data_IF_648351412555
#
_entry.id   IF_648351412555
#
_cell.length_a   1.000
_cell.length_b   1.000
_cell.length_c   1.000
_cell.angle_alpha   90.00
_cell.angle_beta   90.00
_cell.angle_gamma   90.00
#
_symmetry.space_group_name_H-M   'P 1'
#
loop_
_entity.id
_entity.type
_entity.pdbx_description
1 polymer ?
#
# COMPACT_ATOMS: atom_id res chain seq x y z
N UNK A 1 -28.68 50.91 22.12
CA UNK A 1 -29.39 50.04 21.71
C UNK A 1 -27.97 49.13 20.94
N UNK A 2 -27.29 47.84 21.44
CA UNK A 2 -25.98 47.17 21.63
C UNK A 2 -25.82 46.93 19.27
N UNK A 3 -24.88 47.29 18.74
CA UNK A 3 -24.65 46.58 17.70
C UNK A 3 -23.95 45.46 18.38
N UNK A 4 -24.54 44.21 17.23
CA UNK A 4 -24.16 42.68 17.05
C UNK A 4 -23.17 42.30 16.02
N UNK A 5 -22.27 42.50 16.30
CA UNK A 5 -20.94 42.01 15.16
C UNK A 5 -20.73 40.57 15.02
N UNK A 6 -21.70 40.14 13.58
CA UNK A 6 -21.90 38.92 13.06
C UNK A 6 -20.07 38.95 12.58
N UNK A 7 -19.15 38.09 13.81
CA UNK A 7 -17.98 37.51 13.57
C UNK A 7 -17.78 36.13 12.71
N UNK A 8 -17.35 36.83 11.99
CA UNK A 8 -16.26 35.61 10.49
C UNK A 8 -16.04 34.58 11.45
N UNK A 9 -16.48 33.68 11.44
CA UNK A 9 -15.92 31.94 11.74
C UNK A 9 -15.00 31.42 10.90
N UNK A 10 -13.73 31.64 10.13
CA UNK A 10 -12.88 31.40 9.51
C UNK A 10 -12.51 29.60 10.55
N UNK A 11 -13.80 28.38 9.62
CA UNK A 11 -13.52 27.35 10.38
C UNK A 11 -11.66 26.88 9.33
N UNK A 12 -10.80 27.23 9.41
CA UNK A 12 -9.77 26.43 9.35
C UNK A 12 -9.83 25.00 9.78
N UNK A 13 -10.77 23.99 9.23
CA UNK A 13 -10.58 22.21 9.19
C UNK A 13 -9.21 22.06 8.97
N UNK A 14 -8.12 22.03 9.87
CA UNK A 14 -7.06 21.06 9.40
C UNK A 14 -7.77 20.14 9.58
N UNK A 15 -7.46 19.16 8.52
CA UNK A 15 -7.67 17.85 8.31
C UNK A 15 -6.69 16.92 8.52
N UNK A 16 -6.53 16.19 9.34
CA UNK A 16 -4.83 16.09 10.04
C UNK A 16 -4.30 14.55 8.41
N UNK A 17 -5.08 14.37 7.58
CA UNK A 17 -4.63 13.13 6.83
C UNK A 17 -4.39 13.40 5.63
N UNK A 18 -4.77 14.94 5.50
CA UNK A 18 -3.70 15.31 3.70
C UNK A 18 -2.55 15.63 3.95
N UNK A 19 -1.54 14.33 3.32
CA UNK A 19 -0.26 14.52 3.05
C UNK A 19 -0.23 15.52 2.29
N UNK A 20 0.30 17.11 2.00
CA UNK A 20 0.20 17.95 1.40
C UNK A 20 1.45 17.75 0.70
N UNK A 21 1.65 16.69 -0.45
CA UNK A 21 2.08 16.85 -1.45
C UNK A 21 1.95 18.15 -2.18
N UNK A 22 2.42 18.67 -3.01
CA UNK A 22 1.83 20.32 -4.03
C UNK A 22 1.72 21.39 -2.90
N UNK A 23 2.85 21.49 -1.62
CA UNK A 23 2.77 22.86 -1.11
C UNK A 23 4.10 23.47 -1.71
N UNK A 24 4.55 23.45 -3.30
CA UNK A 24 5.40 24.29 -3.86
C UNK A 24 6.67 24.09 -3.34
N UNK A 25 7.21 22.73 -3.50
CA UNK A 25 8.82 22.27 -3.28
C UNK A 25 8.36 21.17 -4.84
N UNK A 26 9.12 21.99 -5.72
CA UNK A 26 9.50 21.85 -7.00
C UNK A 26 9.95 19.67 -7.49
N UNK A 27 9.51 19.42 -6.55
CA UNK A 27 9.85 17.90 -6.51
C UNK A 27 9.14 16.98 -5.39
N UNK A 28 8.10 15.98 -5.99
CA UNK A 28 7.07 15.54 -5.37
C UNK A 28 7.50 13.92 -5.72
N UNK A 29 7.91 13.52 -4.48
CA UNK A 29 8.25 11.76 -4.80
C UNK A 29 7.57 10.98 -3.97
N UNK A 30 7.53 9.52 -3.88
CA UNK A 30 7.33 8.61 -2.86
C UNK A 30 7.79 6.85 -3.40
N UNK A 31 8.67 6.45 -1.66
CA UNK A 31 9.17 5.29 -2.16
C UNK A 31 8.52 4.51 -1.02
N UNK A 32 8.28 3.35 -1.79
CA UNK A 32 7.79 1.89 -1.18
C UNK A 32 8.18 1.06 -1.03
N UNK A 33 8.32 0.47 0.06
CA UNK A 33 8.79 -1.20 0.64
C UNK A 33 7.36 -1.78 1.34
N UNK A 34 6.79 -2.75 -0.41
CA UNK A 34 5.70 -3.88 -0.46
C UNK A 34 6.25 -5.31 0.10
N UNK A 35 5.85 -5.83 0.73
CA UNK A 35 5.90 -6.87 1.72
C UNK A 35 4.86 -7.82 1.16
N UNK A 36 5.10 -8.63 0.14
CA UNK A 36 3.41 -9.13 -0.22
C UNK A 36 3.87 -10.72 0.73
N UNK A 37 2.78 -11.45 1.40
CA UNK A 37 2.72 -12.46 2.45
C UNK A 37 1.92 -13.72 1.50
N UNK A 38 2.01 -14.83 2.23
CA UNK A 38 1.46 -15.60 1.95
C UNK A 38 0.79 -16.78 3.33
N UNK A 39 -0.14 -17.49 3.86
CA UNK A 39 -0.14 -18.15 4.24
C UNK A 39 0.93 -19.27 4.80
N UNK A 40 1.94 -19.56 5.78
CA UNK A 40 2.83 -20.41 6.05
C UNK A 40 2.02 -21.45 7.34
N UNK A 41 2.78 -22.78 7.14
CA UNK A 41 2.37 -23.77 8.18
C UNK A 41 3.80 -24.28 8.68
N UNK A 42 3.64 -24.30 10.21
CA UNK A 42 4.31 -25.07 10.84
C UNK A 42 3.73 -25.91 11.68
N UNK A 43 4.60 -27.22 11.10
CA UNK A 43 3.94 -28.28 11.92
C UNK A 43 4.58 -28.68 13.35
N UNK A 44 3.93 -29.01 14.45
CA UNK A 44 5.27 -29.65 15.66
C UNK A 44 4.27 -31.42 15.68
N UNK A 45 4.91 -32.23 16.94
CA UNK A 45 4.26 -33.18 16.82
C UNK A 45 2.98 -33.25 17.99
N UNK A 46 2.53 -31.91 18.33
CA UNK A 46 0.92 -31.44 19.18
C UNK A 46 0.39 -30.07 18.66
N UNK A 47 1.09 -29.08 17.87
CA UNK A 47 0.39 -28.40 17.35
C UNK A 47 0.41 -27.47 15.92
N UNK A 48 -0.14 -27.04 15.30
CA UNK A 48 0.01 -26.68 13.64
C UNK A 48 0.03 -25.24 14.26
N UNK A 49 0.98 -24.40 13.48
CA UNK A 49 1.47 -22.78 13.81
C UNK A 49 1.22 -22.25 12.51
N UNK A 50 -0.22 -21.56 12.31
CA UNK A 50 -0.42 -21.02 10.91
C UNK A 50 0.23 -19.67 11.06
N UNK A 51 0.69 -18.98 10.24
CA UNK A 51 1.53 -17.21 10.23
C UNK A 51 1.88 -16.60 8.66
N UNK A 52 2.02 -15.75 8.74
CA UNK A 52 2.11 -15.05 7.24
C UNK A 52 3.45 -14.93 7.03
N UNK A 53 4.33 -15.67 6.25
CA UNK A 53 5.28 -15.31 5.64
C UNK A 53 5.48 -14.77 4.34
N UNK A 54 6.89 -14.09 3.78
CA UNK A 54 6.77 -13.70 2.76
C UNK A 54 7.00 -14.51 1.39
N UNK A 55 6.04 -13.76 0.63
CA UNK A 55 6.28 -14.23 -0.86
C UNK A 55 6.91 -13.52 -1.63
N UNK A 56 6.53 -12.35 -1.55
CA UNK A 56 7.77 -11.41 -2.40
C UNK A 56 7.94 -10.50 -1.85
N UNK A 57 8.60 -9.21 -2.22
CA UNK A 57 9.31 -8.10 -2.11
C UNK A 57 9.37 -7.10 -2.71
N UNK A 58 8.75 -6.31 -2.97
CA UNK A 58 9.14 -5.07 -4.27
C UNK A 58 9.65 -3.60 -3.40
N UNK A 59 10.39 -3.07 -4.31
CA UNK A 59 10.41 -1.29 -3.86
C UNK A 59 10.46 -0.84 -5.30
N UNK A 60 9.30 0.13 -4.99
CA UNK A 60 9.16 1.34 -5.94
C UNK A 60 9.40 3.19 -5.65
N UNK A 61 10.03 3.56 -6.59
CA UNK A 61 9.88 4.79 -6.52
C UNK A 61 9.75 5.65 -7.51
N UNK A 62 8.13 6.49 -6.86
CA UNK A 62 6.97 7.49 -7.98
C UNK A 62 7.97 8.50 -7.64
N UNK A 63 7.99 9.23 -8.88
CA UNK A 63 8.22 10.53 -9.02
C UNK A 63 7.78 11.45 -10.15
N UNK A 64 6.48 12.43 -9.85
CA UNK A 64 5.60 12.81 -10.42
C UNK A 64 5.51 14.66 -10.34
N UNK A 65 6.82 15.82 -10.02
CA UNK A 65 6.50 16.37 -9.68
C UNK A 65 5.19 17.57 -9.92
N UNK A 66 4.90 18.12 -8.90
CA UNK A 66 3.39 18.64 -8.80
C UNK A 66 2.04 18.30 -8.90
N UNK A 67 2.43 16.70 -9.48
CA UNK A 67 1.16 15.87 -9.85
C UNK A 67 1.40 14.74 -9.17
N UNK A 68 2.09 14.27 -7.87
CA UNK A 68 2.39 13.31 -7.18
C UNK A 68 1.00 12.85 -6.63
N UNK A 69 -0.32 12.27 -7.30
CA UNK A 69 -1.57 12.14 -6.80
C UNK A 69 -1.41 11.88 -5.59
N UNK A 70 -2.29 12.54 -4.52
CA UNK A 70 -2.20 11.99 -3.54
C UNK A 70 -3.16 10.46 -3.56
N UNK A 71 -2.43 9.44 -2.99
CA UNK A 71 -3.15 8.28 -3.01
C UNK A 71 -4.28 8.39 -1.75
N UNK A 72 -5.08 8.88 -1.93
CA UNK A 72 -6.72 9.43 -1.30
C UNK A 72 -6.79 7.88 -0.72
N UNK A 73 -6.02 7.19 -0.22
CA UNK A 73 -6.21 6.32 0.46
C UNK A 73 -7.19 6.43 1.42
N UNK A 74 -8.48 5.57 1.47
CA UNK A 74 -9.93 6.65 2.34
C UNK A 74 -9.23 7.41 3.33
N UNK A 75 -9.89 8.25 4.30
CA UNK A 75 -9.91 8.40 5.11
C UNK A 75 -10.55 7.82 5.97
N UNK A 76 -11.73 7.47 5.60
CA UNK A 76 -12.62 6.58 5.73
C UNK A 76 -13.14 6.18 5.27
N UNK A 77 -14.15 4.59 5.09
CA UNK A 77 -15.24 4.13 4.11
C UNK A 77 -14.43 3.40 2.81
N UNK A 78 -15.31 3.63 2.21
CA UNK A 78 -14.84 2.96 0.79
C UNK A 78 -14.62 3.75 0.00
N UNK A 79 -13.76 3.69 -1.20
CA UNK A 79 -13.84 4.02 -2.35
C UNK A 79 -13.71 3.76 -3.74
N UNK A 80 -14.06 3.38 -4.28
CA UNK A 80 -14.18 2.43 -6.07
C UNK A 80 -12.99 3.46 -6.98
N UNK A 81 -12.38 2.39 -7.69
CA UNK A 81 -11.16 2.76 -9.00
C UNK A 81 -10.28 3.57 -8.07
N UNK A 82 -10.14 3.45 -6.56
CA UNK A 82 -8.67 3.52 -6.04
C UNK A 82 -7.85 1.84 -6.74
N UNK A 83 -6.50 2.36 -6.37
CA UNK A 83 -5.48 0.98 -6.76
C UNK A 83 -4.38 1.60 -5.93
N UNK A 84 -4.31 0.83 -5.00
CA UNK A 84 -3.02 0.42 -3.81
C UNK A 84 -1.70 0.13 -4.23
N UNK A 85 -1.43 -0.78 -6.00
CA UNK A 85 -0.16 -1.38 -6.30
C UNK A 85 -0.46 -0.88 -7.81
N UNK A 86 0.00 0.58 -8.11
CA UNK A 86 0.54 1.13 -9.25
C UNK A 86 1.85 0.59 -10.04
N UNK A 87 1.67 0.61 -11.03
CA UNK A 87 3.18 0.24 -11.76
C UNK A 87 3.32 1.45 -12.51
N UNK A 88 3.47 2.79 -12.69
CA UNK A 88 3.55 3.70 -13.54
C UNK A 88 3.10 5.10 -11.74
N UNK A 89 3.70 6.22 -12.66
CA UNK A 89 3.99 7.37 -11.56
C UNK A 89 2.88 8.45 -12.24
N UNK A 90 1.59 8.05 -12.84
CA UNK A 90 0.61 8.95 -13.75
C UNK A 90 1.16 9.56 -14.50
N UNK A 91 -0.25 10.54 -14.94
CA UNK A 91 0.56 10.67 -16.34
C UNK A 91 1.45 12.01 -16.77
N UNK A 92 2.07 12.68 -15.71
CA UNK A 92 2.52 13.58 -15.19
C UNK A 92 4.13 12.82 -14.83
N UNK A 93 4.09 11.46 -14.70
CA UNK A 93 5.77 10.73 -14.36
C UNK A 93 6.51 11.34 -15.01
N UNK A 94 7.57 11.72 -14.57
CA UNK A 94 9.21 12.14 -15.05
C UNK A 94 10.34 11.96 -14.72
N UNK A 95 11.33 11.34 -15.65
CA UNK A 95 12.56 10.95 -14.74
C UNK A 95 13.33 12.30 -14.07
N UNK A 96 13.51 11.44 -12.86
CA UNK A 96 14.30 12.33 -11.73
C UNK A 96 15.55 12.77 -12.61
N UNK A 97 15.55 14.35 -12.90
CA UNK A 97 17.01 14.79 -13.34
C UNK A 97 18.75 14.62 -13.15
N UNK A 98 19.50 14.09 -14.14
CA UNK A 98 20.88 13.03 -13.67
C UNK A 98 20.59 12.31 -13.27
N UNK A 99 20.07 11.40 -12.33
CA UNK A 99 19.69 10.33 -11.93
C UNK A 99 19.54 9.16 -12.89
N UNK A 100 20.48 8.20 -12.70
CA UNK A 100 20.39 6.78 -13.42
C UNK A 100 19.29 5.71 -12.90
N UNK A 101 19.59 4.59 -12.41
CA UNK A 101 19.20 3.85 -11.54
C UNK A 101 19.31 4.18 -10.09
N UNK A 102 18.22 4.59 -9.12
CA UNK A 102 18.64 4.65 -7.86
C UNK A 102 18.85 3.42 -7.46
N UNK A 103 19.64 3.27 -6.03
CA UNK A 103 19.84 2.07 -5.85
C UNK A 103 18.81 1.77 -4.04
N UNK A 104 19.11 0.73 -3.56
CA UNK A 104 18.26 0.96 -2.52
C UNK A 104 18.54 -0.23 -1.46
N UNK A 105 18.62 0.06 -0.08
CA UNK A 105 19.66 -0.81 0.79
C UNK A 105 18.40 -1.05 2.25
N UNK A 106 18.30 -2.39 2.77
CA UNK A 106 17.58 -2.73 3.82
C UNK A 106 18.34 -4.09 4.45
N UNK A 107 19.02 -3.71 6.13
CA UNK A 107 20.12 -4.92 6.00
C UNK A 107 20.99 -5.00 5.19
N UNK A 108 20.68 -6.19 4.97
CA UNK A 108 22.09 -7.20 4.05
C UNK A 108 21.41 -7.09 2.96
N UNK A 109 20.37 -6.88 2.52
CA UNK A 109 19.69 -6.68 1.30
C UNK A 109 19.66 -5.37 0.52
N UNK A 110 20.17 -5.41 -0.59
CA UNK A 110 20.48 -4.20 -1.79
C UNK A 110 20.05 -4.89 -3.01
N UNK A 111 19.12 -3.42 -3.62
CA UNK A 111 18.86 -3.72 -5.28
C UNK A 111 19.25 -2.51 -5.91
N UNK A 112 18.90 -2.09 -7.11
CA UNK A 112 18.80 -1.71 -7.99
C UNK A 112 16.98 -1.42 -8.65
N UNK A 113 16.77 0.15 -8.50
CA UNK A 113 15.48 0.65 -8.74
C UNK A 113 15.47 0.64 -10.37
N UNK A 114 15.19 0.28 -11.20
CA UNK A 114 15.62 -0.20 -12.98
C UNK A 114 14.46 0.57 -12.87
N UNK A 115 14.64 1.99 -13.97
CA UNK A 115 13.23 2.69 -14.70
C UNK A 115 12.53 2.19 -15.45
N UNK A 116 11.07 1.75 -15.28
CA UNK A 116 10.10 1.52 -16.19
C UNK A 116 9.39 1.98 -16.53
N UNK A 117 9.10 3.18 -16.17
CA UNK A 117 8.33 4.01 -16.95
C UNK A 117 8.81 5.67 -16.74
N UNK A 118 8.19 6.49 -16.77
CA UNK A 118 8.68 8.05 -16.55
C UNK A 118 8.33 7.98 -15.65
N UNK A 119 9.13 8.35 -14.70
CA UNK A 119 8.99 8.67 -13.36
C UNK A 119 8.77 7.60 -12.22
N UNK A 120 8.88 6.59 -12.97
CA UNK A 120 8.61 5.19 -12.26
C UNK A 120 9.68 3.98 -12.16
N UNK A 121 10.01 3.86 -10.97
CA UNK A 121 11.59 2.53 -10.61
C UNK A 121 10.71 1.50 -9.86
N UNK A 122 11.70 0.66 -10.23
CA UNK A 122 11.01 -0.69 -9.73
C UNK A 122 11.77 -1.78 -9.65
N UNK A 123 12.09 -2.32 -8.57
CA UNK A 123 12.84 -3.62 -8.10
C UNK A 123 11.78 -4.54 -7.46
N UNK A 124 12.05 -5.64 -7.79
CA UNK A 124 11.52 -7.07 -7.24
C UNK A 124 12.13 -7.75 -6.80
N UNK A 125 12.54 -7.46 -5.72
CA UNK A 125 13.70 -8.06 -4.75
C UNK A 125 13.53 -9.86 -4.80
N UNK A 126 12.14 -9.97 -4.52
CA UNK A 126 11.86 -11.54 -4.72
C UNK A 126 10.71 -12.00 -5.54
N UNK A 127 10.37 -12.14 -6.81
CA UNK A 127 9.85 -12.56 -7.66
C UNK A 127 9.63 -13.73 -7.45
N UNK A 128 8.02 -13.81 -6.77
CA UNK A 128 7.34 -15.27 -6.44
C UNK A 128 8.06 -16.16 -5.50
N UNK A 129 9.01 -15.95 -4.75
CA UNK A 129 9.76 -16.58 -3.29
C UNK A 129 9.23 -16.59 -2.41
N UNK A 130 8.37 -17.60 -2.17
CA UNK A 130 7.95 -18.26 -0.88
C UNK A 130 9.09 -18.50 0.40
N UNK A 131 9.25 -17.65 1.29
CA UNK A 131 10.10 -17.68 2.30
C UNK A 131 9.42 -17.81 3.60
N UNK A 132 8.74 -18.27 4.11
CA UNK A 132 8.07 -18.67 5.67
C UNK A 132 9.25 -17.60 6.88
N UNK A 133 9.73 -16.50 6.31
CA UNK A 133 10.10 -15.36 7.23
C UNK A 133 9.38 -14.47 7.58
N UNK A 134 9.16 -14.00 8.88
CA UNK A 134 8.16 -13.03 8.61
C UNK A 134 8.37 -12.16 8.47
N UNK A 135 7.89 -10.64 7.66
CA UNK A 135 7.72 -9.44 6.80
C UNK A 135 8.64 -8.50 7.81
N UNK A 136 8.50 -8.68 9.26
CA UNK A 136 9.34 -7.57 10.25
C UNK A 136 10.72 -8.28 10.00
N UNK A 137 10.49 -9.18 9.80
CA UNK A 137 12.42 -10.11 9.89
C UNK A 137 13.17 -9.32 8.17
N UNK A 138 12.48 -9.13 7.57
CA UNK A 138 12.65 -8.42 5.69
C UNK A 138 12.90 -7.19 6.04
N UNK A 139 11.75 -6.32 6.60
CA UNK A 139 11.71 -5.46 6.18
C UNK A 139 11.78 -4.28 7.60
N UNK A 140 12.30 -4.97 8.45
CA UNK A 140 11.52 -4.03 10.19
C UNK A 140 12.84 -2.90 10.52
N UNK A 141 14.10 -2.66 9.83
CA UNK A 141 14.44 -1.45 9.64
C UNK A 141 14.20 -0.30 8.90
N UNK A 142 13.42 -0.83 7.81
CA UNK A 142 12.97 0.18 7.14
C UNK A 142 13.97 -0.17 5.34
N UNK A 143 13.50 0.69 4.47
CA UNK A 143 13.76 0.43 3.47
C UNK A 143 14.72 2.12 2.72
N UNK A 144 15.73 1.80 2.94
CA UNK A 144 16.66 3.17 2.49
C UNK A 144 17.28 3.36 1.07
N UNK A 145 17.02 4.67 0.55
CA UNK A 145 17.15 4.90 -1.03
C UNK A 145 18.33 5.76 -0.30
N UNK A 146 19.45 4.94 -1.78
CA UNK A 146 20.46 6.01 -2.58
C UNK A 146 20.89 6.50 -3.85
N UNK A 147 21.29 6.71 -4.53
CA UNK A 147 21.39 7.85 -5.40
C UNK A 147 20.60 8.20 -6.57
N UNK A 148 19.63 8.63 -5.92
CA UNK A 148 18.32 9.03 -5.80
C UNK A 148 17.95 10.50 -6.21
N UNK A 149 19.46 11.07 -6.57
CA UNK A 149 19.73 12.97 -6.36
C UNK A 149 19.10 13.30 -5.29
N UNK A 150 18.62 14.03 -5.15
CA UNK A 150 18.00 15.19 -3.93
C UNK A 150 17.06 14.24 -2.74
N UNK A 151 16.53 13.01 -3.26
CA UNK A 151 15.79 12.12 -2.54
C UNK A 151 16.72 10.90 -1.30
N UNK A 152 17.88 10.86 -1.88
CA UNK A 152 18.98 10.31 -1.61
C UNK A 152 19.27 10.47 0.08
N UNK A 153 19.40 9.30 0.91
CA UNK A 153 19.07 9.19 2.12
C UNK A 153 17.48 9.36 2.98
N UNK A 154 16.57 9.04 2.31
CA UNK A 154 15.17 8.96 2.55
C UNK A 154 15.15 7.38 3.32
N UNK A 155 14.21 7.10 4.16
CA UNK A 155 14.18 5.45 4.53
C UNK A 155 12.55 5.57 5.03
N UNK A 156 11.94 4.43 4.25
CA UNK A 156 10.75 4.18 4.88
C UNK A 156 10.62 3.44 6.25
N UNK A 157 9.38 3.81 7.01
CA UNK A 157 9.47 3.48 8.19
C UNK A 157 9.41 1.91 8.83
N UNK A 158 9.73 1.66 10.15
CA UNK A 158 10.22 -0.03 10.15
C UNK A 158 9.10 -0.39 10.19
N UNK A 159 8.68 -1.75 9.45
CA UNK A 159 7.45 -2.59 9.55
C UNK A 159 7.08 -2.78 11.45
N UNK A 160 5.84 -2.93 11.18
CA UNK A 160 5.10 -4.07 12.15
C UNK A 160 4.82 -5.20 12.33
N UNK A 161 3.75 -5.79 12.98
CA UNK A 161 4.19 -7.58 12.87
C UNK A 161 3.01 -7.40 12.35
N UNK A 162 2.32 -8.37 11.18
CA UNK A 162 1.33 -8.72 10.96
C UNK A 162 1.16 -10.04 11.07
N UNK A 163 -0.26 -10.64 11.74
CA UNK A 163 -0.20 -11.95 12.05
C UNK A 163 -0.80 -12.83 11.29
N UNK A 164 -1.33 -13.88 11.21
CA UNK A 164 -2.38 -14.79 10.71
C UNK A 164 -3.66 -14.00 10.19
N UNK A 165 -3.99 -13.48 9.04
CA UNK A 165 -5.27 -13.24 8.02
C UNK A 165 -5.72 -14.51 7.40
N UNK A 166 -7.00 -14.08 8.79
CA UNK A 166 -8.17 -15.08 8.07
C UNK A 166 -9.18 -14.68 7.66
N UNK A 167 -9.60 -15.65 6.49
CA UNK A 167 -10.88 -15.23 5.32
C UNK A 167 -11.58 -16.34 5.71
N UNK A 168 -12.94 -16.02 5.93
CA UNK A 168 -14.26 -16.82 6.53
C UNK A 168 -15.11 -16.57 5.43
N UNK A 169 -16.23 -17.27 5.55
CA UNK A 169 -17.51 -17.64 4.90
C UNK A 169 -16.87 -17.47 3.15
N UNK A 170 -16.24 -18.02 2.84
CA UNK A 170 -16.23 -18.20 0.93
C UNK A 170 -15.94 -20.02 0.80
N UNK A 171 -15.62 -19.95 -0.65
CA UNK A 171 -15.50 -20.86 -1.21
C UNK A 171 -13.94 -21.50 -1.86
N UNK A 172 -13.41 -21.70 -1.06
CA UNK A 172 -11.60 -21.75 -0.91
C UNK A 172 -11.37 -22.55 -2.78
N UNK A 173 -12.30 -23.71 -2.91
CA UNK A 173 -12.43 -24.13 -4.38
C UNK A 173 -12.89 -23.20 -5.07
N UNK A 174 -13.90 -22.57 -4.97
CA UNK A 174 -14.32 -21.33 -6.28
C UNK A 174 -14.12 -20.19 -6.20
N UNK A 175 -13.14 -19.40 -5.16
CA UNK A 175 -12.90 -18.41 -5.53
C UNK A 175 -14.09 -17.39 -4.46
N UNK A 176 -13.93 -16.48 -4.86
CA UNK A 176 -14.44 -15.21 -4.15
C UNK A 176 -15.82 -14.71 -5.41
N UNK A 177 -16.50 -15.24 -5.43
CA UNK A 177 -17.66 -14.35 -6.04
C UNK A 177 -18.29 -12.97 -5.92
N UNK A 178 -18.48 -12.68 -6.99
CA UNK A 178 -19.07 -11.34 -6.79
C UNK A 178 -20.35 -11.22 -5.71
N UNK A 179 -20.86 -10.44 -4.95
CA UNK A 179 -21.96 -10.14 -4.05
C UNK A 179 -21.67 -10.96 -2.49
N UNK A 180 -20.88 -12.39 -2.29
CA UNK A 180 -20.67 -12.89 -1.54
C UNK A 180 -20.29 -12.06 -0.38
N UNK A 181 -20.87 -12.44 0.93
CA UNK A 181 -20.38 -12.07 2.16
C UNK A 181 -19.06 -12.67 2.32
N UNK A 182 -17.82 -11.94 2.99
CA UNK A 182 -16.47 -12.68 3.43
C UNK A 182 -16.13 -11.62 4.62
N UNK A 183 -15.87 -12.66 5.46
CA UNK A 183 -15.60 -11.75 6.33
C UNK A 183 -13.74 -11.69 6.88
N UNK A 184 -13.01 -10.54 7.18
CA UNK A 184 -11.48 -10.93 7.35
C UNK A 184 -11.54 -10.39 8.46
N UNK A 185 -10.18 -11.21 8.93
CA UNK A 185 -9.50 -10.90 10.57
C UNK A 185 -8.41 -10.71 10.34
N UNK A 186 -7.38 -9.75 11.03
CA UNK A 186 -5.84 -10.00 11.06
C UNK A 186 -5.39 -9.75 12.50
N UNK A 187 -4.47 -9.88 13.05
CA UNK A 187 -3.71 -8.95 14.06
C UNK A 187 -2.68 -8.41 13.78
N UNK A 188 -2.29 -7.25 14.19
CA UNK A 188 -1.67 -6.16 13.68
C UNK A 188 -0.77 -5.61 14.63
N UNK A 189 0.51 -5.20 14.87
CA UNK A 189 0.79 -4.31 16.08
C UNK A 189 1.74 -3.65 15.03
N UNK A 190 1.93 -2.41 15.82
CA UNK A 190 2.92 -1.66 15.00
C UNK A 190 2.94 -0.87 13.95
N UNK A 191 1.60 -1.14 13.19
CA UNK A 191 0.96 -0.43 11.61
C UNK A 191 0.17 0.62 12.22
N UNK A 192 0.32 1.91 11.53
CA UNK A 192 -0.45 2.77 11.88
C UNK A 192 -2.38 3.04 10.96
N UNK A 193 -1.91 1.95 10.08
CA UNK A 193 -2.99 1.94 9.27
C UNK A 193 -3.69 0.37 8.59
N UNK A 194 -4.50 0.12 8.50
CA UNK A 194 -5.65 -0.60 7.63
C UNK A 194 -6.05 -0.64 6.65
N UNK A 195 -6.00 -1.75 5.39
CA UNK A 195 -7.34 -1.44 4.73
C UNK A 195 -7.48 -3.35 4.32
N UNK A 196 -9.09 -3.33 3.68
CA UNK A 196 -9.13 -4.06 2.58
C UNK A 196 -8.97 -3.52 1.09
N UNK A 197 -8.75 -3.65 0.06
CA UNK A 197 -9.07 -3.94 -1.50
C UNK A 197 -9.27 -5.00 -2.35
N UNK A 198 -10.86 -5.21 -2.34
CA UNK A 198 -10.94 -5.89 -3.86
C UNK A 198 -10.57 -5.59 -4.65
N UNK A 199 -9.96 -6.18 -6.12
CA UNK A 199 -9.57 -5.57 -7.02
C UNK A 199 -10.25 -7.14 -7.96
N UNK A 200 -10.94 -6.59 -9.70
CA UNK A 200 -10.98 -7.77 -10.44
C UNK A 200 -9.72 -7.29 -11.55
N UNK A 201 -9.48 -8.39 -11.88
CA UNK A 201 -8.72 -8.38 -13.26
C UNK A 201 -9.32 -8.90 -14.34
N UNK A 202 -9.20 -8.57 -15.69
CA UNK A 202 -9.27 -9.08 -16.77
C UNK A 202 -8.34 -8.71 -17.97
N UNK A 203 -8.37 -10.32 -18.31
CA UNK A 203 -6.93 -10.54 -19.22
C UNK A 203 -5.42 -10.37 -18.34
N UNK A 204 -5.91 -10.08 -16.96
CA UNK A 204 -3.99 -9.85 -16.16
C UNK A 204 -3.83 -8.21 -16.39
N UNK A 205 -4.77 -7.58 -16.39
CA UNK A 205 -5.00 -6.05 -16.06
C UNK A 205 -6.35 -5.76 -15.23
N UNK A 206 -5.48 -4.67 -14.43
CA UNK A 206 -6.80 -4.44 -13.24
C UNK A 206 -8.14 -3.65 -14.04
N UNK A 207 -9.00 -4.31 -13.90
CA UNK A 207 -10.35 -4.04 -14.48
C UNK A 207 -11.54 -2.95 -13.47
N UNK A 208 -11.41 -3.17 -12.31
CA UNK A 208 -12.09 -2.08 -11.08
C UNK A 208 -11.55 -2.37 -9.87
N UNK A 209 -11.90 -2.03 -9.14
CA UNK A 209 -11.50 -2.22 -7.67
C UNK A 209 -12.57 -1.07 -6.82
N UNK A 210 -12.50 -1.78 -5.45
CA UNK A 210 -12.95 -1.00 -4.20
C UNK A 210 -11.50 -1.03 -3.32
N UNK A 211 -11.32 -0.27 -2.88
CA UNK A 211 -10.55 -0.12 -1.52
C UNK A 211 -11.25 0.45 -0.14
N UNK A 212 -11.38 0.11 1.57
CA UNK A 212 -11.91 0.25 2.26
C UNK A 212 -10.85 0.19 3.12
N UNK A 213 -10.67 1.87 3.84
CA UNK A 213 -10.01 1.93 4.76
C UNK A 213 -11.08 1.44 6.16
N UNK A 214 -10.23 0.48 7.14
CA UNK A 214 -10.64 -0.33 8.30
C UNK A 214 -10.76 0.47 9.80
N UNK A 215 -9.99 2.23 9.70
CA UNK A 215 -10.14 2.41 10.99
C UNK A 215 -9.20 1.94 11.76
N UNK A 216 -8.24 1.41 11.60
CA UNK A 216 -7.46 0.49 12.35
C UNK A 216 -8.02 -0.38 13.55
N UNK A 217 -9.30 -1.08 12.69
CA UNK A 217 -9.97 -2.52 13.18
C UNK A 217 -8.96 -3.78 12.93
N UNK A 218 -9.16 -5.10 13.49
CA UNK A 218 -8.24 -6.15 13.28
C UNK A 218 -9.02 -6.92 12.41
N UNK A 219 -10.38 -6.57 11.67
CA UNK A 219 -11.38 -7.10 11.40
C UNK A 219 -12.05 -6.54 10.06
N UNK A 220 -13.11 -6.94 9.23
CA UNK A 220 -13.50 -6.64 7.79
C UNK A 220 -14.59 -7.14 7.25
N UNK A 221 -15.43 -6.81 6.99
CA UNK A 221 -16.68 -7.43 6.31
C UNK A 221 -16.99 -7.17 5.07
N UNK A 222 -16.64 -7.83 4.16
CA UNK A 222 -16.93 -7.55 2.52
C UNK A 222 -18.50 -7.74 2.43
N UNK A 223 -19.29 -6.78 2.20
CA UNK A 223 -20.70 -7.28 1.82
C UNK A 223 -21.26 -6.25 0.80
N UNK A 224 -22.76 -6.63 0.60
CA UNK A 224 -23.18 -5.61 -0.69
C UNK A 224 -22.74 -4.42 -0.65
N UNK A 225 -22.49 -4.15 0.73
CA UNK A 225 -22.20 -2.42 0.55
C UNK A 225 -21.29 -2.14 -0.17
N UNK A 226 -20.10 -2.63 -0.06
CA UNK A 226 -18.82 -2.65 -1.10
C UNK A 226 -19.21 -3.04 -2.33
N UNK A 227 -19.87 -3.94 -2.41
CA UNK A 227 -20.21 -4.96 -3.79
C UNK A 227 -20.46 -3.60 -4.89
N UNK A 228 -21.79 -2.76 -3.72
CA UNK A 228 -22.54 -1.90 -4.52
C UNK A 228 -21.19 -1.16 -5.19
N UNK A 229 -20.19 -0.91 -4.97
CA UNK A 229 -19.20 0.25 -5.55
C UNK A 229 -18.62 0.13 -6.46
N UNK A 230 -18.60 -1.45 -6.76
CA UNK A 230 -17.74 -2.47 -8.05
C UNK A 230 -18.62 -2.70 -9.32
N UNK A 231 -18.40 -2.38 -10.72
CA UNK A 231 -19.07 -2.42 -11.76
C UNK A 231 -19.43 -3.88 -11.61
N UNK A 232 -20.85 -4.44 -11.44
CA UNK A 232 -21.10 -5.93 -11.84
C UNK A 232 -21.10 -6.13 -13.61
N UNK A 233 -20.96 -5.09 -14.17
CA UNK A 233 -21.25 -5.59 -15.58
C UNK A 233 -19.44 -6.08 -16.33
N UNK A 234 -18.38 -5.76 -15.15
CA UNK A 234 -17.01 -6.10 -16.10
C UNK A 234 -16.86 -7.72 -15.94
N UNK A 235 -16.73 -8.27 -16.77
CA UNK A 235 -16.53 -9.96 -17.21
C UNK A 235 -14.52 -10.03 -16.20
N UNK A 236 -14.91 -10.55 -15.26
CA UNK A 236 -13.32 -10.30 -14.64
C UNK A 236 -12.91 -12.05 -15.08
N UNK A 237 -11.84 -12.04 -14.82
CA UNK A 237 -11.18 -13.69 -15.07
C UNK A 237 -10.70 -14.16 -13.38
N UNK A 238 -10.21 -12.74 -12.56
CA UNK A 238 -10.60 -13.24 -11.05
C UNK A 238 -10.43 -12.32 -9.86
N UNK A 239 -11.23 -12.36 -9.15
CA UNK A 239 -11.01 -11.84 -8.06
C UNK A 239 -10.26 -12.01 -7.03
N UNK A 240 -9.68 -10.58 -6.38
CA UNK A 240 -8.67 -10.57 -5.55
C UNK A 240 -8.86 -10.25 -4.36
N UNK A 241 -8.62 -10.66 -3.10
CA UNK A 241 -9.27 -9.93 -2.29
C UNK A 241 -7.46 -9.36 -1.32
N UNK A 242 -7.48 -8.28 -0.62
CA UNK A 242 -5.93 -7.96 -0.24
C UNK A 242 -6.48 -7.26 1.15
N UNK A 243 -5.77 -8.15 1.91
CA UNK A 243 -5.21 -7.25 3.34
C UNK A 243 -4.12 -6.50 3.60
N UNK A 244 -4.24 -5.32 3.43
CA UNK A 244 -3.26 -4.47 2.99
C UNK A 244 -2.61 -3.41 5.26
N UNK A 245 -1.96 -3.35 5.35
CA UNK A 245 -1.09 -2.75 6.36
C UNK A 245 0.16 -1.87 6.27
N UNK A 246 -0.01 -0.62 6.34
CA UNK A 246 0.95 0.12 6.08
C UNK A 246 1.38 0.75 7.70
N UNK A 247 2.42 1.64 7.21
CA UNK A 247 3.33 3.03 8.28
C UNK A 247 3.32 3.61 7.15
N UNK A 248 2.86 5.39 6.95
CA UNK A 248 3.58 6.34 5.92
C UNK A 248 3.74 7.41 6.83
N UNK A 249 5.16 7.95 6.07
CA UNK A 249 5.30 8.99 6.97
C UNK A 249 5.84 9.91 5.62
N UNK A 250 6.22 11.70 6.07
CA UNK A 250 6.82 12.14 4.96
C UNK A 250 8.08 12.80 5.98
N UNK A 251 8.91 12.18 5.01
CA UNK A 251 10.82 12.57 5.34
C UNK A 251 11.13 13.97 4.35
N UNK A 252 12.20 14.29 4.96
CA UNK A 252 12.73 15.88 4.71
C UNK A 252 14.23 14.87 4.56
N UNK A 253 14.62 15.11 3.58
CA UNK A 253 16.36 14.37 2.84
C UNK A 253 17.28 15.63 3.83
N UNK A 254 18.72 15.24 3.53
CA UNK A 254 19.45 16.36 3.75
C UNK A 254 19.54 17.87 2.87
N UNK A 255 19.31 17.46 1.51
CA UNK A 255 18.99 18.28 0.57
C UNK A 255 17.18 19.52 0.06
N UNK A 256 16.68 18.87 1.48
CA UNK A 256 15.30 19.70 2.04
C UNK A 256 14.22 19.33 1.33
N UNK A 257 14.65 17.95 0.43
CA UNK A 257 12.98 17.62 0.10
C UNK A 257 12.37 16.79 0.82
N UNK A 258 10.35 17.04 0.41
CA UNK A 258 10.07 16.03 0.79
C UNK A 258 9.67 14.87 0.34
N UNK A 259 9.84 13.49 0.56
CA UNK A 259 9.70 12.60 -0.05
C UNK A 259 8.15 11.57 1.10
N UNK A 260 7.27 11.34 0.17
CA UNK A 260 6.70 10.06 0.64
C UNK A 260 6.58 8.97 1.24
N UNK A 261 6.83 8.31 2.08
CA UNK A 261 7.64 6.68 2.51
C UNK A 261 6.65 5.89 3.20
N UNK A 262 7.13 4.86 2.42
CA UNK A 262 5.60 3.85 3.00
C UNK A 262 6.58 2.69 3.16
N UNK A 263 6.14 1.74 3.93
CA UNK A 263 6.39 0.68 4.15
C UNK A 263 4.98 -0.06 4.71
N UNK A 264 4.57 -1.62 3.61
CA UNK A 264 3.42 -1.69 3.50
C UNK A 264 3.84 -3.75 3.75
N UNK A 265 2.90 -4.05 4.42
CA UNK A 265 2.36 -5.98 4.06
C UNK A 265 1.26 -6.13 3.43
N UNK A 266 1.32 -6.72 2.48
CA UNK A 266 0.22 -7.17 1.53
C UNK A 266 0.00 -8.48 1.64
N UNK A 267 -1.09 -9.25 2.43
CA UNK A 267 -1.65 -10.41 2.20
C UNK A 267 -2.71 -10.33 1.27
N UNK A 268 -2.11 -11.41 0.04
CA UNK A 268 -2.52 -11.94 -0.95
C UNK A 268 -3.82 -12.79 -0.79
N UNK A 269 -5.51 -12.87 -0.89
CA UNK A 269 -6.09 -13.99 -1.37
C UNK A 269 -6.41 -13.55 -2.56
N UNK A 270 -5.98 -14.85 -3.88
CA UNK A 270 -6.05 -15.06 -4.81
C UNK A 270 -7.15 -16.15 -4.59
N UNK A 271 -8.17 -15.41 -5.03
CA UNK A 271 -9.77 -16.20 -5.18
C UNK A 271 -10.00 -16.28 -6.39
N UNK A 272 -10.31 -17.71 -6.80
CA UNK A 272 -10.29 -17.87 -8.53
C UNK A 272 -11.41 -18.47 -8.95
#
# INVERSE_FOLDING_TARGET
MKKVMFGLVLLAGCDPQKIALGQGGADDARLFADVYTWQCEERSDTETLLYDGVFSYQVALEYAPDDLTARELPASGCTSGLDMFPSDAGSEGTNIPEVGNPTWSNGDLSGTLLNESAGFYFDDVYGDVQNCTYAEDLIGEGTKLSDAGSFSGATTPPAGTLDNVEISNYDESTGLTFGETVDVSWTMKGWDDAWVQIRTESMGELADSVTCNTGGANSYTVDEDVWSLMNSAVEADVTNLFVTVQNASTVTTEDGQKIEVITRVVHAAVVR
#
